data_IF_657799964721
#
_entry.id   IF_657799964721
#
_cell.length_a   1.000
_cell.length_b   1.000
_cell.length_c   1.000
_cell.angle_alpha   90.00
_cell.angle_beta   90.00
_cell.angle_gamma   90.00
#
_symmetry.space_group_name_H-M   'P 1'
#
loop_
_entity.id
_entity.type
_entity.pdbx_description
1 polymer ?
#
# COMPACT_ATOMS: atom_id res chain seq x y z
N UNK A 1 0.36 -27.86 14.05
CA UNK A 1 -0.30 -27.27 14.45
C UNK A 1 0.85 -25.41 14.31
N UNK A 2 1.56 -25.26 14.74
CA UNK A 2 2.76 -24.63 14.30
C UNK A 2 2.85 -23.56 12.80
N UNK A 3 2.93 -24.80 11.84
CA UNK A 3 2.94 -24.70 10.67
C UNK A 3 1.82 -23.79 9.59
N UNK A 4 0.34 -24.26 10.60
CA UNK A 4 -1.15 -23.36 9.97
C UNK A 4 -0.51 -22.05 10.63
N UNK A 5 0.10 -21.31 11.21
CA UNK A 5 -0.26 -20.02 12.31
C UNK A 5 0.63 -19.84 11.23
N UNK A 6 1.92 -20.31 11.19
CA UNK A 6 3.17 -19.21 10.61
C UNK A 6 2.31 -19.23 8.61
N UNK A 7 2.43 -20.34 7.96
CA UNK A 7 1.03 -19.92 7.12
C UNK A 7 -0.31 -18.91 6.93
N UNK A 8 -0.79 -18.96 8.03
CA UNK A 8 -1.69 -17.59 8.13
C UNK A 8 -1.26 -16.21 8.37
N UNK A 9 0.13 -16.41 9.21
CA UNK A 9 0.73 -14.78 9.08
C UNK A 9 1.52 -14.30 7.82
N UNK A 10 1.81 -15.13 7.08
CA UNK A 10 1.99 -14.85 5.78
C UNK A 10 1.64 -14.49 4.44
N UNK A 11 0.18 -15.14 4.50
CA UNK A 11 -1.04 -14.80 3.94
C UNK A 11 -2.09 -13.54 3.90
N UNK A 12 -2.50 -13.16 2.72
CA UNK A 12 -3.21 -12.23 2.72
C UNK A 12 -4.62 -12.66 3.03
N UNK A 13 -5.17 -12.10 4.34
CA UNK A 13 -5.83 -13.18 5.17
C UNK A 13 -7.85 -12.73 4.36
N UNK A 14 -7.46 -11.71 3.01
CA UNK A 14 -8.73 -11.56 1.87
C UNK A 14 -8.95 -12.79 1.30
N UNK A 15 -8.08 -13.30 1.19
CA UNK A 15 -8.24 -14.58 0.03
C UNK A 15 -8.69 -16.02 0.80
N UNK A 16 -8.95 -16.14 2.42
CA UNK A 16 -9.73 -16.71 2.59
C UNK A 16 -11.17 -16.94 2.31
N UNK A 17 -11.67 -16.14 2.08
CA UNK A 17 -13.03 -15.42 2.00
C UNK A 17 -13.75 -15.85 3.61
N UNK A 18 -13.48 -15.43 4.80
CA UNK A 18 -13.89 -15.44 5.80
C UNK A 18 -14.68 -14.72 6.15
N UNK A 19 -15.72 -14.97 6.94
CA UNK A 19 -16.64 -14.01 7.06
C UNK A 19 -16.02 -13.16 7.96
N UNK A 20 -16.54 -11.50 8.16
CA UNK A 20 -16.04 -10.38 9.17
C UNK A 20 -16.78 -11.26 10.39
N UNK A 21 -16.06 -11.14 11.51
CA UNK A 21 -16.41 -11.34 12.78
C UNK A 21 -16.86 -9.67 13.39
N UNK A 22 -16.05 -8.60 12.53
CA UNK A 22 -16.14 -7.21 13.00
C UNK A 22 -17.75 -6.89 12.83
N UNK A 23 -17.85 -5.74 13.64
CA UNK A 23 -18.61 -5.26 13.18
C UNK A 23 -18.99 -4.14 11.56
N UNK A 24 -20.06 -3.98 11.07
CA UNK A 24 -19.89 -3.42 9.86
C UNK A 24 -20.06 -2.03 9.80
N UNK A 25 -21.09 -1.47 10.98
CA UNK A 25 -21.63 -0.43 11.15
C UNK A 25 -20.70 0.96 11.61
N UNK A 26 -19.12 0.70 11.87
CA UNK A 26 -18.28 1.51 12.44
C UNK A 26 -19.21 3.01 12.70
N UNK A 27 -18.98 3.88 12.17
CA UNK A 27 -19.44 5.51 12.01
C UNK A 27 -20.95 5.16 13.11
N UNK A 28 -21.51 4.15 13.34
CA UNK A 28 -22.82 4.25 14.21
C UNK A 28 -22.15 3.76 15.77
N UNK A 29 -21.56 2.98 16.23
CA UNK A 29 -20.82 2.80 17.27
C UNK A 29 -19.68 3.64 17.83
N UNK A 30 -20.55 3.66 18.76
CA UNK A 30 -19.12 4.55 19.73
C UNK A 30 -17.90 3.38 20.64
N UNK A 31 -18.67 2.09 20.40
CA UNK A 31 -17.14 0.95 20.88
C UNK A 31 -17.67 -0.55 20.35
N UNK A 32 -16.62 -0.91 20.32
CA UNK A 32 -16.54 -2.20 19.03
C UNK A 32 -16.90 -3.82 20.08
N UNK A 33 -17.86 -4.46 20.02
CA UNK A 33 -18.44 -5.30 21.42
C UNK A 33 -17.46 -5.88 21.70
N UNK A 34 -17.64 -6.70 22.98
CA UNK A 34 -16.46 -7.57 23.42
C UNK A 34 -15.99 -8.80 22.68
N UNK A 35 -15.13 -9.21 22.63
CA UNK A 35 -14.30 -9.89 21.70
C UNK A 35 -13.26 -9.75 21.24
N UNK A 36 -12.28 -10.75 20.19
CA UNK A 36 -11.13 -10.64 20.14
C UNK A 36 -11.50 -10.77 18.58
N UNK A 37 -10.53 -9.44 17.38
CA UNK A 37 -10.57 -10.03 16.39
C UNK A 37 -9.27 -9.71 15.70
N UNK A 38 -8.72 -10.85 14.50
CA UNK A 38 -8.11 -10.39 13.77
C UNK A 38 -8.05 -9.90 12.83
N UNK A 39 -6.70 -8.90 12.40
CA UNK A 39 -6.84 -7.99 11.75
C UNK A 39 -5.53 -7.99 10.62
N UNK A 40 -5.56 -7.78 9.21
CA UNK A 40 -4.59 -7.16 8.77
C UNK A 40 -4.16 -5.94 8.24
N UNK A 41 -3.12 -5.44 8.93
CA UNK A 41 -2.99 -4.05 8.40
C UNK A 41 -2.67 -3.87 6.83
N UNK A 42 -3.09 -3.26 6.14
CA UNK A 42 -2.82 -2.92 4.87
C UNK A 42 -1.96 -1.53 4.46
N UNK A 43 -1.21 -0.48 5.18
CA UNK A 43 -0.77 0.18 5.15
C UNK A 43 -0.93 1.11 6.64
N UNK A 44 0.75 1.64 6.92
CA UNK A 44 0.47 2.47 8.42
C UNK A 44 1.14 4.21 7.35
N UNK A 45 0.76 4.89 8.24
CA UNK A 45 1.09 6.22 7.88
C UNK A 45 0.97 7.14 9.29
N UNK A 46 2.41 8.03 9.55
CA UNK A 46 1.94 8.83 10.43
C UNK A 46 1.47 9.88 9.91
N UNK A 47 0.28 10.55 10.11
CA UNK A 47 -0.04 11.70 10.12
C UNK A 47 0.31 12.69 10.97
N UNK A 48 1.08 13.06 11.63
CA UNK A 48 1.84 14.18 12.10
C UNK A 48 2.81 15.05 10.41
N UNK A 49 3.48 13.78 10.14
CA UNK A 49 3.95 14.18 8.84
C UNK A 49 3.61 14.36 7.80
N UNK A 50 4.37 15.64 7.00
CA UNK A 50 3.76 15.69 5.88
C UNK A 50 3.57 14.77 4.47
N UNK A 51 2.10 14.94 3.66
CA UNK A 51 1.60 13.54 2.93
C UNK A 51 2.86 12.73 2.11
N UNK A 52 3.70 13.25 1.79
CA UNK A 52 4.96 12.74 0.76
C UNK A 52 5.56 11.59 2.27
N UNK A 53 5.71 11.96 3.35
CA UNK A 53 6.69 11.61 4.41
C UNK A 53 6.16 10.81 4.99
N UNK A 54 4.69 10.57 5.16
CA UNK A 54 4.02 10.11 6.33
C UNK A 54 4.18 8.64 6.26
N UNK A 55 4.86 7.71 5.10
CA UNK A 55 5.13 6.15 5.41
C UNK A 55 6.54 6.08 5.60
N UNK A 56 7.34 7.24 5.82
CA UNK A 56 9.09 7.08 5.48
C UNK A 56 9.66 7.39 6.70
N UNK A 57 9.10 8.42 7.70
CA UNK A 57 9.32 8.94 8.44
C UNK A 57 8.15 8.83 10.02
N UNK A 58 8.84 8.99 11.14
CA UNK A 58 8.13 8.76 12.61
C UNK A 58 8.65 9.89 13.04
N UNK A 59 7.51 11.09 13.81
CA UNK A 59 7.08 12.06 13.98
C UNK A 59 8.08 12.34 15.93
N UNK A 60 8.41 10.73 16.03
CA UNK A 60 9.23 10.19 17.51
C UNK A 60 7.76 10.74 18.45
N UNK A 61 8.34 12.03 19.42
CA UNK A 61 7.76 12.12 20.68
C UNK A 61 5.88 12.30 20.20
N UNK A 62 6.09 13.00 18.92
CA UNK A 62 4.67 13.49 18.81
C UNK A 62 4.26 12.26 17.36
N UNK A 63 4.53 11.06 17.30
CA UNK A 63 3.84 10.50 15.92
C UNK A 63 2.45 10.16 16.24
N UNK A 64 1.49 9.62 15.22
CA UNK A 64 0.32 9.35 15.27
C UNK A 64 0.01 8.79 13.92
N UNK A 65 0.54 7.45 14.50
CA UNK A 65 0.10 6.40 13.62
C UNK A 65 -1.65 6.31 13.18
N UNK A 66 -2.06 6.44 11.48
CA UNK A 66 -3.29 5.87 10.91
C UNK A 66 -2.48 4.51 10.47
N UNK A 67 -3.60 3.84 10.72
CA UNK A 67 -3.30 2.37 10.25
C UNK A 67 -4.77 1.80 9.40
N UNK A 68 -5.02 1.25 7.92
CA UNK A 68 -5.89 0.97 6.86
C UNK A 68 -5.83 -0.43 7.22
N UNK A 69 -7.17 -0.71 8.20
CA UNK A 69 -6.74 -2.35 8.27
C UNK A 69 -8.22 -3.16 7.77
N UNK A 70 -7.88 -4.16 7.59
CA UNK A 70 -8.44 -5.15 6.93
C UNK A 70 -8.93 -6.52 7.73
N UNK A 71 -10.28 -6.71 8.16
CA UNK A 71 -10.22 -8.37 8.51
C UNK A 71 -10.38 -9.48 7.36
N UNK A 72 -10.56 -8.93 5.94
CA UNK A 72 -10.35 -10.12 5.02
C UNK A 72 -11.75 -9.74 4.23
N UNK A 73 -12.62 -8.99 4.63
CA UNK A 73 -13.83 -8.68 4.00
C UNK A 73 -14.00 -7.14 3.94
N UNK A 74 -14.02 -6.46 5.10
CA UNK A 74 -13.96 -5.09 4.96
C UNK A 74 -12.41 -4.28 5.43
N UNK A 75 -12.68 -3.19 5.06
CA UNK A 75 -11.91 -1.75 5.25
C UNK A 75 -12.26 -1.19 6.52
N UNK A 76 -11.52 -1.16 7.33
CA UNK A 76 -11.51 0.47 8.48
C UNK A 76 -10.35 1.05 8.44
N UNK A 77 -10.13 2.05 9.14
CA UNK A 77 -9.14 2.62 9.55
C UNK A 77 -8.98 2.64 11.23
N UNK A 78 -7.81 2.60 11.95
CA UNK A 78 -7.50 2.92 13.34
C UNK A 78 -6.51 3.79 13.56
N UNK A 79 -6.93 4.80 14.85
CA UNK A 79 -5.77 5.75 14.89
C UNK A 79 -5.22 5.34 15.84
N UNK A 80 -4.01 5.47 16.41
CA UNK A 80 -3.18 5.54 17.91
C UNK A 80 -3.30 6.17 18.88
N UNK A 81 -4.09 6.27 19.34
CA UNK A 81 -5.00 7.08 20.45
C UNK A 81 -3.58 7.64 21.46
N UNK A 82 -2.86 6.32 21.97
CA UNK A 82 -2.23 6.31 23.04
C UNK A 82 -1.16 5.54 22.04
N UNK A 83 0.05 5.97 22.82
CA UNK A 83 1.64 5.16 22.49
C UNK A 83 1.90 3.71 22.22
N UNK A 84 1.94 3.30 21.24
CA UNK A 84 1.90 1.78 20.67
C UNK A 84 3.36 0.96 20.58
N UNK A 85 4.11 0.60 21.29
CA UNK A 85 5.61 0.57 21.27
C UNK A 85 5.79 -0.27 19.90
N UNK A 86 5.19 -1.13 19.98
CA UNK A 86 4.65 -2.49 19.07
C UNK A 86 4.65 -2.19 17.29
N UNK A 87 3.85 -0.98 17.29
CA UNK A 87 3.52 -0.27 15.96
C UNK A 87 4.67 0.70 15.59
N UNK A 88 4.63 0.64 14.10
CA UNK A 88 5.44 1.61 13.53
C UNK A 88 5.57 1.89 12.17
N UNK A 89 6.12 2.92 11.78
CA UNK A 89 5.58 2.81 9.81
C UNK A 89 6.84 2.17 9.01
N UNK A 90 7.88 1.70 9.62
CA UNK A 90 8.48 0.27 9.22
C UNK A 90 7.76 -1.32 8.85
N UNK A 91 7.10 -1.61 9.63
CA UNK A 91 6.20 -2.26 9.99
C UNK A 91 5.93 -3.14 8.54
N UNK A 92 5.72 -4.32 7.82
CA UNK A 92 5.48 -4.42 6.51
C UNK A 92 3.87 -4.38 6.70
N UNK A 93 3.89 -4.25 4.99
CA UNK A 93 2.37 -4.55 4.62
C UNK A 93 1.91 -5.82 5.01
N UNK A 94 0.74 -6.39 5.50
CA UNK A 94 0.62 -7.63 6.00
C UNK A 94 0.61 -8.33 7.02
N UNK A 95 1.01 -7.30 8.27
CA UNK A 95 1.63 -7.70 9.67
C UNK A 95 -0.04 -7.86 10.33
N UNK A 96 0.05 -9.19 11.25
CA UNK A 96 -1.36 -9.08 11.52
C UNK A 96 -1.41 -8.99 12.63
N UNK A 97 -2.35 -7.96 13.41
CA UNK A 97 -2.62 -7.40 14.73
C UNK A 97 -3.90 -8.57 15.42
N UNK A 98 -4.00 -8.66 16.63
CA UNK A 98 -5.25 -8.96 17.43
C UNK A 98 -5.88 -7.79 18.50
N UNK A 99 -6.90 -7.16 17.85
CA UNK A 99 -7.54 -6.28 18.84
C UNK A 99 -8.28 -7.06 19.95
N UNK A 100 -8.69 -6.35 20.60
CA UNK A 100 -9.32 -6.92 22.02
C UNK A 100 -10.10 -6.24 22.39
N UNK A 101 -11.39 -5.92 22.55
CA UNK A 101 -12.13 -5.54 23.44
C UNK A 101 -12.82 -5.72 24.54
N UNK A 102 -12.59 -5.55 25.75
CA UNK A 102 -13.19 -5.94 26.84
C UNK A 102 -14.35 -5.23 27.38
N UNK A 103 -15.19 -5.68 28.34
CA UNK A 103 -16.10 -4.86 28.75
C UNK A 103 -15.41 -3.92 29.81
N UNK A 104 -13.78 -4.11 30.28
CA UNK A 104 -13.61 -3.33 31.18
C UNK A 104 -12.74 -2.55 30.69
N UNK A 105 -12.64 -2.55 29.53
CA UNK A 105 -11.55 -1.51 28.36
C UNK A 105 -11.95 -1.80 27.03
N UNK A 106 -13.01 -1.12 26.65
CA UNK A 106 -13.89 -1.36 25.36
C UNK A 106 -13.02 -0.65 24.04
N UNK A 107 -12.68 -1.53 22.84
CA UNK A 107 -12.25 -0.65 21.66
C UNK A 107 -13.37 0.60 20.97
N UNK A 108 -12.59 1.55 21.72
CA UNK A 108 -13.50 3.07 21.56
C UNK A 108 -13.45 3.19 19.78
N UNK A 109 -14.09 3.85 19.59
CA UNK A 109 -14.62 4.52 17.98
C UNK A 109 -15.51 5.43 18.02
N UNK A 110 -14.75 6.82 17.00
CA UNK A 110 -14.77 8.03 16.54
C UNK A 110 -15.11 8.36 15.49
N UNK A 111 -16.09 9.01 14.91
CA UNK A 111 -16.06 9.32 13.40
C UNK A 111 -15.69 8.32 12.45
N UNK A 112 -16.40 6.84 12.93
CA UNK A 112 -15.92 5.56 12.25
C UNK A 112 -14.37 5.26 12.39
N UNK A 113 -13.44 5.51 13.03
CA UNK A 113 -12.20 5.36 13.37
C UNK A 113 -11.91 4.67 14.62
N UNK A 114 -11.40 3.61 14.43
CA UNK A 114 -10.33 2.69 16.00
C UNK A 114 -10.10 3.68 16.67
N UNK A 115 -10.02 3.61 18.18
CA UNK A 115 -9.00 4.67 18.52
C UNK A 115 -8.21 2.98 19.00
N UNK A 116 -6.93 3.13 18.74
CA UNK A 116 -5.98 2.02 19.38
C UNK A 116 -5.10 2.46 20.28
N UNK A 117 -5.01 1.94 21.59
CA UNK A 117 -4.32 2.07 22.66
C UNK A 117 -3.45 1.08 22.59
N UNK A 118 -2.74 0.42 23.86
CA UNK A 118 -1.48 -0.21 24.03
C UNK A 118 -2.55 -1.40 24.17
N UNK A 119 -3.10 -1.26 25.31
CA UNK A 119 -3.95 -2.70 25.58
C UNK A 119 -4.62 -3.08 25.09
N UNK A 120 -5.44 -2.61 23.79
CA UNK A 120 -6.13 -3.53 22.66
C UNK A 120 -5.58 -4.36 21.45
N UNK A 121 -4.30 -3.64 21.19
CA UNK A 121 -3.67 -4.43 20.25
C UNK A 121 -2.54 -5.10 20.78
N UNK A 122 -2.40 -6.31 20.39
CA UNK A 122 -1.19 -7.56 19.97
C UNK A 122 -0.90 -7.40 18.40
N UNK A 123 0.54 -7.04 18.98
CA UNK A 123 1.33 -7.71 17.51
C UNK A 123 1.56 -8.86 16.81
N UNK A 124 0.80 -9.71 16.31
CA UNK A 124 1.09 -11.18 15.90
C UNK A 124 2.17 -11.27 14.85
N UNK A 125 2.74 -10.44 13.76
CA UNK A 125 3.79 -10.27 12.94
C UNK A 125 2.86 -10.88 11.91
N UNK A 126 4.55 -11.45 11.40
CA UNK A 126 3.75 -12.38 9.87
C UNK A 126 4.27 -10.56 8.98
N UNK A 127 3.76 -10.98 7.37
CA UNK A 127 4.23 -10.36 6.51
C UNK A 127 3.64 -10.83 5.28
N UNK A 128 2.88 -10.04 4.12
CA UNK A 128 2.59 -10.94 3.22
C UNK A 128 3.02 -10.10 1.60
N UNK A 129 3.40 -10.85 1.03
CA UNK A 129 5.06 -10.91 0.46
C UNK A 129 4.41 -10.47 -0.94
N UNK A 130 3.31 -10.54 -1.82
CA UNK A 130 2.89 -9.41 -2.53
C UNK A 130 2.48 -7.94 -2.01
N UNK A 131 1.93 -7.78 -0.78
CA UNK A 131 1.77 -6.46 -0.46
C UNK A 131 2.70 -5.72 -0.78
N UNK A 132 4.28 -6.69 0.45
CA UNK A 132 5.73 -6.17 0.72
C UNK A 132 6.11 -5.58 -0.74
N UNK A 133 5.75 -6.54 -1.75
CA UNK A 133 6.43 -6.09 -3.18
C UNK A 133 5.93 -4.87 -3.71
N UNK A 134 4.74 -4.44 -3.77
CA UNK A 134 3.61 -3.28 -4.13
C UNK A 134 4.28 -2.74 -4.00
N UNK A 135 4.60 -2.44 -2.55
CA UNK A 135 4.81 -1.24 -1.68
C UNK A 135 6.43 -0.77 -1.42
N UNK A 136 6.99 -2.09 -1.51
CA UNK A 136 8.64 -1.52 -2.28
C UNK A 136 8.55 -1.03 -3.31
N UNK A 137 8.01 -1.58 -4.53
CA UNK A 137 7.80 -0.89 -5.41
C UNK A 137 7.26 0.74 -5.55
N UNK A 138 6.83 0.87 -5.12
CA UNK A 138 6.04 2.33 -4.87
C UNK A 138 6.73 3.01 -4.28
N UNK A 139 7.18 3.02 -3.01
CA UNK A 139 8.67 3.72 -2.50
C UNK A 139 9.30 3.74 -3.64
N UNK A 140 10.63 3.24 -4.44
CA UNK A 140 11.30 2.98 -5.69
C UNK A 140 10.91 4.18 -6.25
N UNK A 141 9.56 3.88 -6.73
CA UNK A 141 9.13 5.21 -7.52
C UNK A 141 9.00 6.49 -7.15
N UNK A 142 8.68 6.59 -5.78
CA UNK A 142 8.57 8.18 -5.16
C UNK A 142 9.87 8.68 -4.80
N UNK A 143 10.88 7.48 -4.27
CA UNK A 143 12.00 8.15 -4.37
C UNK A 143 12.87 8.48 -5.39
N UNK A 144 12.66 7.69 -6.61
CA UNK A 144 13.12 8.10 -7.96
C UNK A 144 12.28 9.47 -8.43
N UNK A 145 11.53 9.70 -8.23
CA UNK A 145 10.58 11.01 -8.43
C UNK A 145 10.85 12.14 -8.39
N UNK A 146 11.30 11.60 -6.39
CA UNK A 146 11.90 13.01 -5.84
C UNK A 146 13.58 13.51 -5.96
N UNK A 147 14.22 11.93 -6.80
CA UNK A 147 15.33 12.56 -7.16
C UNK A 147 15.50 13.76 -8.60
N UNK A 148 14.42 12.82 -9.48
CA UNK A 148 14.60 14.34 -10.73
C UNK A 148 13.56 15.51 -10.49
N UNK A 149 13.73 15.68 -9.13
CA UNK A 149 12.65 16.48 -8.92
C UNK A 149 13.47 17.63 -8.55
N UNK A 150 14.44 17.09 -7.50
CA UNK A 150 15.62 17.55 -7.11
C UNK A 150 16.52 17.84 -7.80
N UNK A 151 17.48 16.73 -8.34
CA UNK A 151 18.52 17.06 -9.26
C UNK A 151 18.68 17.16 -10.60
N UNK A 152 17.12 16.91 -11.09
CA UNK A 152 16.82 16.86 -12.41
C UNK A 152 16.75 15.26 -13.23
N UNK A 153 16.64 15.20 -14.12
CA UNK A 153 16.50 13.86 -14.80
C UNK A 153 18.14 13.64 -15.49
N UNK A 154 18.94 13.50 -14.95
CA UNK A 154 20.11 12.71 -14.88
C UNK A 154 20.16 12.44 -16.71
N UNK A 155 20.00 12.69 -17.91
CA UNK A 155 20.26 12.20 -18.95
C UNK A 155 21.71 11.09 -18.70
N UNK A 156 21.36 10.39 -18.80
CA UNK A 156 22.17 8.77 -19.43
C UNK A 156 22.37 9.39 -20.53
N UNK A 157 23.59 9.31 -21.44
CA UNK A 157 23.69 9.72 -22.79
C UNK A 157 23.09 8.35 -23.70
N UNK A 158 21.62 8.70 -23.93
CA UNK A 158 21.38 7.82 -25.08
C UNK A 158 20.21 6.69 -24.46
N UNK A 159 19.70 7.03 -23.26
CA UNK A 159 18.88 6.04 -22.38
C UNK A 159 17.63 6.79 -22.02
N UNK A 160 17.42 7.57 -22.31
CA UNK A 160 16.75 8.55 -21.73
C UNK A 160 14.73 8.55 -22.28
N UNK A 161 13.81 8.41 -21.55
CA UNK A 161 12.91 8.93 -22.40
C UNK A 161 12.94 9.96 -23.04
N UNK A 162 12.04 9.85 -23.99
CA UNK A 162 12.41 11.02 -25.13
C UNK A 162 11.49 12.68 -24.79
N UNK A 163 12.22 13.31 -25.00
CA UNK A 163 11.81 14.93 -24.40
C UNK A 163 10.41 14.84 -25.29
N UNK A 164 9.62 15.37 -24.50
CA UNK A 164 8.30 16.17 -24.75
C UNK A 164 8.90 17.02 -25.67
N UNK A 165 8.23 16.39 -27.23
CA UNK A 165 8.24 17.66 -28.36
C UNK A 165 6.59 17.86 -28.43
N UNK A 166 6.45 18.98 -28.70
CA UNK A 166 4.77 19.39 -29.15
C UNK A 166 4.63 19.04 -30.46
N UNK A 167 3.20 18.08 -30.48
CA UNK A 167 2.73 18.03 -31.65
C UNK A 167 2.91 19.22 -32.90
N UNK A 168 3.92 18.56 -33.83
CA UNK A 168 4.20 19.46 -34.87
C UNK A 168 3.42 19.11 -35.99
N UNK A 169 2.45 19.97 -36.46
CA UNK A 169 1.50 19.00 -38.01
C UNK A 169 2.24 18.63 -39.07
N UNK A 170 2.92 20.01 -39.11
CA UNK A 170 3.87 18.93 -40.23
C UNK A 170 4.97 17.97 -40.81
N UNK A 171 5.15 17.51 -39.02
CA UNK A 171 6.01 16.02 -38.79
C UNK A 171 5.06 15.06 -39.30
N UNK A 172 3.57 15.42 -38.88
CA UNK A 172 2.62 14.54 -39.22
C UNK A 172 2.13 14.26 -40.15
N UNK A 173 2.45 15.35 -41.23
CA UNK A 173 1.88 15.05 -42.32
C UNK A 173 2.57 14.61 -43.37
N UNK A 174 2.55 12.83 -43.15
CA UNK A 174 3.41 11.52 -43.55
C UNK A 174 4.29 11.68 -44.59
N UNK A 175 5.19 10.90 -44.43
CA UNK A 175 5.87 9.54 -45.21
C UNK A 175 4.92 9.65 -46.16
N UNK A 176 5.11 9.45 -48.03
CA UNK A 176 3.93 8.91 -48.51
C UNK A 176 3.41 7.60 -47.80
N UNK A 177 1.90 7.29 -47.99
CA UNK A 177 1.32 5.83 -48.12
C UNK A 177 2.52 4.74 -47.97
N UNK A 178 3.24 4.84 -48.73
CA UNK A 178 4.65 3.85 -49.01
C UNK A 178 5.35 3.74 -48.06
N UNK A 179 5.92 4.67 -47.07
CA UNK A 179 7.13 5.04 -46.11
C UNK A 179 6.16 4.19 -44.93
N UNK A 180 5.09 4.58 -44.64
CA UNK A 180 4.12 4.06 -43.65
C UNK A 180 3.54 2.71 -43.95
N UNK A 181 3.82 2.22 -45.05
CA UNK A 181 3.58 0.70 -45.46
C UNK A 181 4.48 0.23 -45.03
N UNK A 182 5.66 0.94 -45.56
CA UNK A 182 7.13 -0.27 -45.04
C UNK A 182 7.65 -0.32 -43.46
N UNK A 183 7.27 0.85 -42.92
CA UNK A 183 7.35 1.04 -41.81
C UNK A 183 6.16 0.12 -40.80
N UNK A 184 5.33 -0.55 -41.14
CA UNK A 184 4.50 -1.00 -40.80
C UNK A 184 4.90 -2.78 -41.30
N UNK A 185 5.41 -2.78 -42.53
CA UNK A 185 5.66 -3.91 -42.92
C UNK A 185 6.60 -4.39 -42.17
N UNK A 186 7.94 -3.82 -41.33
CA UNK A 186 9.01 -4.03 -40.81
C UNK A 186 9.05 -4.04 -39.32
N UNK A 187 7.46 -2.94 -38.46
CA UNK A 187 7.11 -3.36 -37.64
C UNK A 187 6.54 -5.27 -37.47
N UNK A 188 5.86 -5.37 -38.56
CA UNK A 188 4.98 -6.94 -38.66
C UNK A 188 6.09 -8.39 -38.70
N UNK A 189 7.41 -7.54 -39.13
CA UNK A 189 8.87 -9.15 -39.25
C UNK A 189 9.47 -8.64 -37.84
N UNK A 190 9.77 -7.52 -37.06
CA UNK A 190 9.84 -7.75 -35.94
C UNK A 190 9.35 -8.31 -34.65
N UNK A 191 8.04 -8.03 -35.07
CA UNK A 191 7.10 -8.74 -33.82
C UNK A 191 6.72 -10.24 -34.41
N UNK A 192 7.02 -10.65 -35.71
CA UNK A 192 6.82 -12.38 -35.80
C UNK A 192 8.31 -12.89 -35.51
N UNK A 193 9.67 -12.04 -35.27
CA UNK A 193 11.14 -12.50 -34.94
C UNK A 193 11.01 -12.92 -33.33
N UNK A 194 9.99 -12.36 -32.81
CA UNK A 194 9.61 -11.77 -31.19
C UNK A 194 8.59 -13.45 -30.58
N UNK A 195 7.93 -13.46 -31.66
CA UNK A 195 7.27 -14.41 -31.36
C UNK A 195 7.35 -16.13 -31.78
N UNK A 196 8.62 -16.07 -32.03
CA UNK A 196 9.29 -17.87 -32.63
C UNK A 196 10.31 -18.14 -31.71
N UNK A 197 10.19 -18.27 -30.43
CA UNK A 197 11.05 -19.14 -29.48
C UNK A 197 10.00 -19.07 -28.54
#
# INVERSE_FOLDING_TARGET
>A
QRHVEEYLLDTDIRKFGLASLFPKELPRLKEVPPGKYFVQITKIADITQPSKFQEDFEGGKWRLLALDLSDGSQKFRGIEYGSIKDLGVHLPPGTKLLLTSTQSAPLRVANGHLLLEQHCVKVLWGNVDKLVVTWKASKEVEEKRLLWRTEGVKKSDGEGAPPWVAFDPKKARGGGRKALDEDFAEWRKLGAALGST
#
